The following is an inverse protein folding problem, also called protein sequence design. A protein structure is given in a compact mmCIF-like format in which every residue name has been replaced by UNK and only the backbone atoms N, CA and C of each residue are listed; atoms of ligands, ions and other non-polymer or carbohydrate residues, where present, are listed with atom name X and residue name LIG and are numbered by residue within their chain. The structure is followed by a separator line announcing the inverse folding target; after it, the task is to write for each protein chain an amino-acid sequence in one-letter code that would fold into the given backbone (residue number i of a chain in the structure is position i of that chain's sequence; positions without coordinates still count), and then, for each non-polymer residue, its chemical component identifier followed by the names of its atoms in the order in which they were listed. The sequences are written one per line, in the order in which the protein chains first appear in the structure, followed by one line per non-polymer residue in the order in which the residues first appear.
data_IF_701197232346
#
_entry.id   IF_701197232346
#
_cell.length_a   1.000
_cell.length_b   1.000
_cell.length_c   1.000
_cell.angle_alpha   90.00
_cell.angle_beta   90.00
_cell.angle_gamma   90.00
#
_symmetry.space_group_name_H-M   'P 1'
#
loop_
_entity.id
_entity.type
_entity.pdbx_description
1 polymer ?
#
# COMPACT_ATOMS: atom_id res chain seq x y z
N UNK A 1 -0.33 19.62 6.21
CA UNK A 1 0.61 18.78 4.84
C UNK A 1 1.26 20.09 4.32
N UNK A 2 2.59 20.68 4.73
CA UNK A 2 3.41 21.91 3.82
C UNK A 2 3.72 21.54 2.51
N UNK A 3 4.30 22.60 1.78
CA UNK A 3 4.98 22.90 0.63
C UNK A 3 6.29 23.87 0.95
N UNK A 4 7.39 23.65 0.51
CA UNK A 4 8.26 24.05 0.72
C UNK A 4 8.51 25.01 0.08
N UNK A 5 8.96 26.44 0.56
CA UNK A 5 8.84 27.80 -0.24
C UNK A 5 10.25 28.46 -0.66
N UNK A 6 11.18 27.03 -0.49
CA UNK A 6 13.01 27.59 -0.64
C UNK A 6 12.98 27.37 -1.98
N UNK A 7 14.16 28.35 -2.61
CA UNK A 7 14.66 28.36 -3.93
C UNK A 7 15.39 26.50 -4.29
N UNK A 8 16.04 26.40 -3.07
CA UNK A 8 16.73 24.93 -3.15
C UNK A 8 15.84 23.52 -3.40
N UNK A 9 14.79 23.91 -2.47
CA UNK A 9 13.21 22.66 -2.76
C UNK A 9 11.96 23.31 -3.16
N UNK A 10 11.95 24.08 -4.18
CA UNK A 10 10.19 24.36 -4.90
C UNK A 10 9.43 23.57 -5.00
N UNK A 11 8.21 23.77 -3.39
CA UNK A 11 7.01 22.97 -3.74
C UNK A 11 7.32 21.50 -3.08
N UNK A 12 8.50 21.03 -2.52
CA UNK A 12 8.70 19.77 -2.25
C UNK A 12 7.96 20.19 -0.67
N UNK A 13 7.41 18.78 -0.65
CA UNK A 13 6.03 18.23 0.55
C UNK A 13 6.61 18.15 1.81
N UNK A 14 6.43 18.51 2.84
CA UNK A 14 7.07 17.93 3.98
C UNK A 14 5.87 17.97 5.38
N UNK A 15 5.95 16.83 6.16
CA UNK A 15 5.82 17.15 7.61
C UNK A 15 6.25 17.89 8.48
N UNK A 16 5.41 18.76 9.06
CA UNK A 16 6.29 19.63 10.14
C UNK A 16 4.96 20.09 11.50
N UNK A 17 6.11 20.45 12.54
CA UNK A 17 4.95 20.65 13.54
C UNK A 17 3.84 21.40 13.71
N UNK A 18 2.73 21.75 13.59
CA UNK A 18 1.74 22.44 13.61
C UNK A 18 2.05 23.55 14.10
N UNK A 19 2.41 23.54 15.41
CA UNK A 19 3.18 24.94 15.95
C UNK A 19 4.68 25.56 15.53
N UNK A 20 5.39 25.27 14.35
CA UNK A 20 6.48 25.78 13.86
C UNK A 20 5.99 27.22 13.93
N UNK A 21 5.14 27.49 13.23
CA UNK A 21 4.53 28.70 12.77
C UNK A 21 4.32 29.80 14.33
N UNK A 22 4.16 29.34 15.24
CA UNK A 22 3.69 30.36 16.72
C UNK A 22 5.09 30.29 17.12
N UNK A 23 5.18 31.52 18.10
CA UNK A 23 6.46 31.83 18.59
C UNK A 23 6.80 31.22 19.72
N UNK A 24 6.37 29.50 19.53
CA UNK A 24 6.75 28.36 20.27
C UNK A 24 8.30 28.07 20.24
N UNK A 25 9.08 27.92 21.52
CA UNK A 25 10.52 28.08 20.56
C UNK A 25 10.60 26.39 20.54
N UNK A 26 10.38 25.52 20.79
CA UNK A 26 10.30 24.44 21.30
C UNK A 26 10.01 23.55 20.10
N UNK A 27 9.34 23.84 18.90
CA UNK A 27 8.94 22.34 17.95
C UNK A 27 9.74 22.45 16.68
N UNK A 28 10.74 21.74 16.64
CA UNK A 28 11.41 21.41 16.17
C UNK A 28 11.08 20.22 14.74
N UNK A 29 10.29 19.42 14.52
CA UNK A 29 9.54 18.22 13.95
C UNK A 29 9.78 18.67 12.89
N UNK A 30 10.13 18.21 11.76
CA UNK A 30 10.84 18.21 10.45
C UNK A 30 10.71 17.22 9.59
N UNK A 31 9.69 16.49 8.38
CA UNK A 31 10.55 15.37 7.70
C UNK A 31 9.86 16.00 6.17
N UNK A 32 11.07 15.66 5.15
CA UNK A 32 10.51 15.14 3.70
C UNK A 32 9.70 13.97 3.51
N UNK A 33 8.05 14.12 2.99
CA UNK A 33 7.46 13.06 2.83
C UNK A 33 7.84 12.05 1.65
N UNK A 34 8.68 12.65 0.58
CA UNK A 34 9.34 11.37 0.26
C UNK A 34 10.16 10.86 0.35
N UNK A 35 11.04 11.47 1.39
CA UNK A 35 12.18 10.62 1.93
C UNK A 35 11.55 9.68 3.14
N UNK A 36 10.38 9.71 4.07
CA UNK A 36 9.73 9.00 5.05
C UNK A 36 9.17 8.35 4.07
N UNK A 37 8.63 8.57 2.89
CA UNK A 37 7.97 7.51 2.20
C UNK A 37 8.93 5.94 1.42
N UNK A 38 10.32 6.86 1.18
CA UNK A 38 11.33 5.92 0.76
C UNK A 38 11.32 5.10 2.00
N UNK A 39 11.88 5.55 3.04
CA UNK A 39 11.89 5.04 4.20
C UNK A 39 11.16 3.85 4.57
N UNK A 40 10.02 3.85 4.92
CA UNK A 40 8.52 2.87 5.16
C UNK A 40 8.72 1.92 3.68
N UNK A 41 8.73 2.17 2.67
CA UNK A 41 9.69 1.24 1.43
C UNK A 41 10.71 0.65 1.62
N UNK A 42 11.91 0.95 2.44
CA UNK A 42 12.85 0.66 2.35
C UNK A 42 13.03 -0.71 3.29
N UNK A 43 12.52 -0.04 4.52
CA UNK A 43 12.00 -0.97 6.04
C UNK A 43 11.07 -1.74 5.43
N UNK A 44 11.03 -2.84 4.38
CA UNK A 44 10.22 -4.24 4.18
C UNK A 44 10.16 -5.11 5.05
N UNK A 45 8.76 -5.86 5.03
CA UNK A 45 7.70 -6.03 5.88
C UNK A 45 8.07 -6.93 7.15
N UNK A 46 9.27 -6.86 7.92
CA UNK A 46 9.31 -7.89 8.91
C UNK A 46 8.99 -6.94 10.08
N UNK A 47 9.11 -5.94 10.45
CA UNK A 47 7.85 -5.44 11.55
C UNK A 47 6.55 -5.26 11.37
N UNK A 48 5.59 -5.76 10.46
CA UNK A 48 4.50 -5.65 9.67
C UNK A 48 3.57 -7.45 9.59
N UNK A 49 4.32 -8.34 9.76
CA UNK A 49 3.82 -8.67 9.69
C UNK A 49 3.03 -9.52 9.01
N UNK A 50 3.65 -9.18 7.42
CA UNK A 50 2.54 -9.20 6.20
C UNK A 50 3.22 -9.99 5.30
N UNK A 51 2.52 -11.54 4.86
CA UNK A 51 3.19 -12.22 4.18
C UNK A 51 3.88 -11.57 2.98
N UNK A 52 5.07 -12.88 2.70
CA UNK A 52 5.89 -12.55 1.30
C UNK A 52 4.99 -12.16 -0.02
N UNK A 53 5.48 -11.61 -0.55
CA UNK A 53 4.89 -11.01 -2.24
C UNK A 53 5.96 -9.75 -2.82
N UNK A 54 7.13 -10.06 -3.51
CA UNK A 54 7.13 -9.51 -4.03
C UNK A 54 7.56 -7.76 -4.70
N UNK A 55 8.94 -7.57 -4.66
CA UNK A 55 9.39 -6.12 -5.53
C UNK A 55 7.97 -5.79 -6.95
N UNK A 56 7.56 -4.41 -6.31
CA UNK A 56 7.17 -3.56 -7.03
C UNK A 56 6.06 -4.17 -8.18
N UNK A 57 4.78 -4.47 -7.92
CA UNK A 57 4.24 -4.95 -8.76
C UNK A 57 3.11 -4.14 -9.39
N UNK A 58 3.24 -3.91 -10.72
CA UNK A 58 2.56 -3.24 -11.51
C UNK A 58 0.92 -3.22 -11.34
N UNK A 59 0.38 -2.29 -10.62
CA UNK A 59 -0.98 -2.15 -10.43
C UNK A 59 -1.59 -3.12 -11.37
N UNK A 60 -1.77 -2.75 -12.56
CA UNK A 60 -1.95 -3.39 -13.76
C UNK A 60 -2.03 -5.13 -13.60
N UNK A 61 -0.73 -5.31 -13.64
CA UNK A 61 -0.95 -7.02 -13.67
C UNK A 61 -1.00 -7.26 -12.09
N UNK A 62 -1.12 -7.13 -11.07
CA UNK A 62 -2.02 -7.25 -9.76
C UNK A 62 -3.25 -7.36 -9.98
N UNK A 63 -4.16 -6.59 -10.73
CA UNK A 63 -5.43 -6.59 -11.28
C UNK A 63 -5.51 -7.44 -12.02
N UNK A 64 -4.73 -7.61 -13.28
CA UNK A 64 -4.88 -9.42 -14.45
C UNK A 64 -5.06 -10.14 -13.82
N UNK A 65 -3.85 -10.89 -12.96
CA UNK A 65 -4.02 -12.01 -11.93
C UNK A 65 -5.20 -11.97 -10.85
N UNK A 66 -5.58 -11.15 -10.53
CA UNK A 66 -6.83 -11.58 -9.54
C UNK A 66 -8.13 -11.49 -10.14
N UNK A 67 -8.24 -11.01 -11.22
CA UNK A 67 -9.25 -11.30 -12.41
C UNK A 67 -9.13 -12.83 -13.07
N UNK A 68 -8.09 -13.39 -12.93
CA UNK A 68 -7.97 -14.52 -13.65
C UNK A 68 -7.85 -15.61 -11.97
N UNK A 69 -7.51 -15.35 -10.95
CA UNK A 69 -7.88 -16.19 -10.13
C UNK A 69 -9.15 -16.14 -9.49
N UNK A 70 -10.31 -14.64 -9.92
CA UNK A 70 -11.86 -14.96 -9.63
C UNK A 70 -12.60 -15.99 -10.35
N UNK A 71 -12.09 -15.96 -11.36
CA UNK A 71 -12.52 -16.99 -13.42
C UNK A 71 -12.15 -18.52 -12.56
N UNK A 72 -10.94 -18.48 -11.83
CA UNK A 72 -10.87 -20.39 -11.53
C UNK A 72 -11.44 -20.36 -10.24
N UNK A 73 -11.86 -19.52 -9.23
CA UNK A 73 -12.59 -19.70 -8.18
C UNK A 73 -14.12 -20.11 -8.49
N UNK A 74 -14.74 -19.43 -9.92
CA UNK A 74 -16.14 -19.05 -9.94
C UNK A 74 -16.13 -20.72 -10.88
N UNK A 75 -15.25 -21.19 -11.71
CA UNK A 75 -15.27 -22.47 -12.43
C UNK A 75 -14.91 -23.68 -11.05
N UNK A 76 -14.60 -23.94 -9.71
CA UNK A 76 -14.05 -24.48 -8.77
C UNK A 76 -15.54 -24.86 -8.24
N UNK A 77 -16.24 -23.80 -7.58
CA UNK A 77 -17.37 -23.55 -7.10
C UNK A 77 -18.69 -24.05 -8.19
N UNK A 78 -18.51 -23.80 -9.64
CA UNK A 78 -19.28 -24.58 -10.71
C UNK A 78 -19.17 -25.96 -10.75
N UNK A 79 -18.10 -26.60 -9.98
CA UNK A 79 -17.56 -28.14 -10.37
C UNK A 79 -17.92 -28.65 -9.25
N UNK A 80 -17.72 -28.23 -7.92
CA UNK A 80 -18.29 -28.55 -6.60
C UNK A 80 -19.30 -28.82 -6.39
N UNK A 81 -20.73 -27.87 -6.66
CA UNK A 81 -22.29 -27.70 -7.26
C UNK A 81 -22.49 -29.05 -8.06
N UNK A 82 -21.45 -29.59 -8.69
CA UNK A 82 -22.05 -30.57 -9.57
C UNK A 82 -21.33 -31.89 -9.47
N UNK A 83 -20.82 -31.85 -8.64
CA UNK A 83 -20.19 -33.03 -7.52
C UNK A 83 -20.92 -33.67 -6.68
N UNK A 84 -22.03 -32.70 -5.64
CA UNK A 84 -22.27 -32.58 -4.90
C UNK A 84 -23.92 -33.16 -5.20
N UNK A 85 -23.94 -32.72 -6.48
CA UNK A 85 -25.22 -32.90 -6.87
C UNK A 85 -25.08 -34.69 -7.46
N UNK A 86 -24.64 -35.06 -7.87
CA UNK A 86 -24.34 -36.47 -8.33
C UNK A 86 -24.04 -37.19 -7.16
N UNK A 87 -23.23 -36.65 -5.92
CA UNK A 87 -23.40 -37.40 -4.51
C UNK A 87 -24.39 -37.64 -4.21
N UNK A 88 -25.98 -36.53 -4.42
CA UNK A 88 -27.26 -36.51 -3.61
C UNK A 88 -28.01 -37.54 -4.31
N UNK A 89 -27.55 -37.71 -5.84
CA UNK A 89 -28.04 -38.91 -6.47
C UNK A 89 -27.67 -40.62 -6.52
N UNK A 90 -26.82 -40.37 -5.71
CA UNK A 90 -26.13 -42.20 -5.68
C UNK A 90 -26.92 -42.33 -4.02
#
# INVERSE_FOLDING_TARGET
MYKSRTTSNPNRVFLGCPLFKAKEPYCRYFVWLDEHLKRIKAVKPEALGVVDEAEGVDVEEQLFRNQDMEKKIEELERKLLSIESKKKKT
#
